data_IF_465057295061
#
_entry.id   IF_465057295061
#
_cell.length_a   1.000
_cell.length_b   1.000
_cell.length_c   1.000
_cell.angle_alpha   90.00
_cell.angle_beta   90.00
_cell.angle_gamma   90.00
#
_symmetry.space_group_name_H-M   'P 1'
#
loop_
_entity.id
_entity.type
_entity.pdbx_description
1 polymer ?
#
# COMPACT_ATOMS: atom_id res chain seq x y z
N UNK A 1 19.36 7.15 1.59
CA UNK A 1 19.74 5.99 1.96
C UNK A 1 19.79 5.37 3.13
N UNK A 2 19.76 6.17 4.66
CA UNK A 2 19.58 6.23 6.03
C UNK A 2 18.03 5.17 5.86
N UNK A 3 16.98 5.60 5.59
CA UNK A 3 15.58 5.69 5.25
C UNK A 3 15.60 3.72 4.70
N UNK A 4 16.26 3.78 3.58
CA UNK A 4 16.20 2.48 3.06
C UNK A 4 17.10 1.15 4.32
N UNK A 5 17.98 1.87 4.56
CA UNK A 5 19.09 0.76 5.56
C UNK A 5 18.28 0.44 7.19
N UNK A 6 16.89 1.56 7.07
CA UNK A 6 16.43 1.14 8.46
C UNK A 6 14.99 0.35 7.95
N UNK A 7 14.59 0.21 6.82
CA UNK A 7 13.72 -0.69 5.77
C UNK A 7 14.12 -2.17 6.32
N UNK A 8 15.66 -2.28 5.41
CA UNK A 8 16.41 -3.20 5.81
C UNK A 8 16.43 -4.16 6.93
N UNK A 9 16.51 -3.11 7.65
CA UNK A 9 17.14 -3.90 9.12
C UNK A 9 15.63 -3.83 9.70
N UNK A 10 14.32 -3.34 9.83
CA UNK A 10 13.66 -3.90 10.29
C UNK A 10 12.74 -5.41 9.45
N UNK A 11 12.97 -5.35 8.13
CA UNK A 11 12.01 -6.69 7.51
C UNK A 11 13.57 -7.77 7.65
N UNK A 12 14.33 -7.17 8.19
CA UNK A 12 15.27 -8.98 8.40
C UNK A 12 14.97 -8.96 10.39
N UNK A 13 15.08 -8.11 11.12
CA UNK A 13 14.37 -8.42 12.58
C UNK A 13 12.79 -9.18 12.31
N UNK A 14 11.78 -8.94 11.38
CA UNK A 14 10.56 -9.37 11.01
C UNK A 14 11.20 -10.89 10.57
N UNK A 15 11.79 -11.02 9.42
CA UNK A 15 12.17 -12.25 8.95
C UNK A 15 12.69 -13.27 10.09
N UNK A 16 13.65 -13.18 10.73
CA UNK A 16 14.54 -13.41 11.42
C UNK A 16 13.68 -14.23 12.59
N UNK A 17 12.57 -12.92 13.18
CA UNK A 17 11.22 -13.82 14.30
C UNK A 17 10.45 -14.52 13.67
N UNK A 18 10.08 -14.30 12.25
CA UNK A 18 8.99 -15.71 11.47
C UNK A 18 10.14 -16.66 11.43
N UNK A 19 11.52 -16.80 11.01
CA UNK A 19 12.43 -17.55 11.46
C UNK A 19 12.55 -18.68 12.27
N UNK A 20 12.28 -18.13 13.46
CA UNK A 20 12.68 -18.80 14.64
C UNK A 20 11.27 -19.72 15.30
N UNK A 21 12.20 -20.25 15.98
CA UNK A 21 11.79 -21.86 16.60
C UNK A 21 10.44 -21.24 17.47
N UNK A 22 10.40 -20.10 17.64
CA UNK A 22 9.28 -19.71 18.88
C UNK A 22 8.21 -19.26 17.86
N UNK A 23 7.99 -19.03 16.76
CA UNK A 23 6.97 -19.43 16.05
C UNK A 23 6.52 -20.31 15.30
N UNK A 24 6.13 -20.99 15.31
CA UNK A 24 5.32 -22.05 14.51
C UNK A 24 4.15 -21.85 13.51
N UNK A 25 5.02 -21.82 12.18
CA UNK A 25 4.26 -21.39 11.30
C UNK A 25 3.47 -22.44 10.45
N UNK A 26 2.26 -22.69 10.47
CA UNK A 26 1.26 -23.99 10.10
C UNK A 26 0.77 -23.05 8.97
N UNK A 27 1.51 -24.44 7.65
CA UNK A 27 0.58 -23.52 6.38
C UNK A 27 -0.59 -24.86 5.85
N UNK A 28 -1.69 -24.40 6.77
CA UNK A 28 -3.01 -24.87 6.27
C UNK A 28 -3.00 -25.58 4.70
N UNK A 29 -3.47 -26.89 4.55
CA UNK A 29 -3.43 -27.82 3.25
C UNK A 29 -4.77 -26.38 2.78
N UNK A 30 -4.72 -26.34 1.29
CA UNK A 30 -5.49 -25.65 0.81
C UNK A 30 -5.45 -23.92 1.12
N UNK A 31 -4.93 -23.35 1.30
CA UNK A 31 -5.02 -22.15 2.39
C UNK A 31 -3.79 -21.25 1.86
N UNK A 32 -3.66 -20.12 1.05
CA UNK A 32 -2.04 -19.29 0.94
C UNK A 32 -2.14 -18.18 2.21
N UNK A 33 -3.39 -18.52 2.96
CA UNK A 33 -2.90 -17.62 3.80
C UNK A 33 -2.39 -18.46 5.68
N UNK A 34 -0.72 -17.75 5.84
CA UNK A 34 -0.22 -17.99 6.56
C UNK A 34 -1.10 -18.45 8.32
N UNK A 35 -1.52 -19.33 8.20
CA UNK A 35 -2.37 -19.06 9.69
C UNK A 35 -1.23 -19.12 11.17
N UNK A 36 -1.54 -18.23 11.35
CA UNK A 36 -0.41 -18.54 13.45
C UNK A 36 -1.23 -19.30 14.17
N UNK A 37 -0.16 -20.09 14.44
CA UNK A 37 -1.70 -21.24 15.66
C UNK A 37 -1.64 -20.57 17.28
N UNK A 38 -2.53 -20.35 17.20
CA UNK A 38 -3.30 -19.71 18.57
C UNK A 38 -2.86 -20.48 19.91
N UNK A 39 -2.42 -21.95 19.69
CA UNK A 39 -1.89 -22.43 20.85
C UNK A 39 -0.75 -21.71 21.50
N UNK A 40 -0.16 -20.76 21.32
CA UNK A 40 0.99 -20.44 21.53
C UNK A 40 0.91 -18.82 21.85
N UNK A 41 1.59 -18.32 23.12
CA UNK A 41 0.97 -17.16 23.38
C UNK A 41 2.10 -16.12 22.78
N UNK A 42 3.16 -16.37 22.15
CA UNK A 42 4.16 -15.63 21.66
C UNK A 42 3.57 -15.24 20.61
N UNK A 43 2.57 -16.40 19.84
CA UNK A 43 2.27 -15.74 18.18
C UNK A 43 1.50 -14.92 18.23
N UNK A 44 0.56 -14.87 19.20
CA UNK A 44 -0.67 -13.54 19.28
C UNK A 44 -0.27 -12.38 19.30
N UNK A 45 0.90 -12.48 20.35
CA UNK A 45 1.38 -11.33 20.43
C UNK A 45 2.51 -10.56 18.88
N UNK A 46 2.95 -11.26 18.29
CA UNK A 46 3.32 -10.81 17.33
C UNK A 46 2.31 -10.57 16.17
N UNK A 47 1.01 -11.26 16.36
CA UNK A 47 0.45 -11.18 15.39
C UNK A 47 -0.28 -9.62 15.65
N UNK A 48 -0.30 -9.29 17.08
CA UNK A 48 -0.44 -8.04 17.14
C UNK A 48 0.23 -7.01 16.50
N UNK A 49 1.46 -7.15 17.11
CA UNK A 49 2.32 -6.21 16.66
C UNK A 49 2.58 -5.72 14.90
N UNK A 50 2.53 -6.97 14.56
CA UNK A 50 2.55 -7.07 13.52
C UNK A 50 1.25 -6.18 12.38
N UNK A 51 0.22 -6.76 13.09
CA UNK A 51 -1.25 -6.02 12.57
C UNK A 51 -0.97 -4.47 12.98
N UNK A 52 -0.79 -3.76 14.20
CA UNK A 52 -0.87 -2.64 14.56
C UNK A 52 0.36 -1.73 13.63
N UNK A 53 1.44 -2.69 13.62
CA UNK A 53 2.58 -1.84 12.81
C UNK A 53 1.99 -1.44 11.09
N UNK A 54 1.54 -2.32 10.79
CA UNK A 54 1.00 -2.19 9.31
C UNK A 54 -0.10 -1.05 9.44
N UNK A 55 -1.11 -1.14 10.51
CA UNK A 55 -1.53 -0.03 10.49
C UNK A 55 -1.48 0.99 10.98
N UNK A 56 -0.04 1.37 11.66
CA UNK A 56 0.27 2.88 12.02
C UNK A 56 0.82 2.94 10.31
N UNK A 57 2.04 2.05 9.48
CA UNK A 57 2.79 2.51 8.40
C UNK A 57 1.36 3.22 7.33
N UNK A 58 -0.02 2.31 7.42
CA UNK A 58 -0.92 3.02 6.46
C UNK A 58 -1.26 4.20 7.02
N UNK A 59 -1.35 4.29 7.90
CA UNK A 59 -1.78 6.10 8.49
C UNK A 59 -0.63 6.62 8.54
N UNK A 60 0.38 6.55 8.51
CA UNK A 60 1.36 7.72 8.12
C UNK A 60 1.44 8.02 6.41
N UNK A 61 1.31 6.97 5.75
CA UNK A 61 1.80 6.73 4.40
C UNK A 61 0.27 8.30 3.87
N UNK A 62 -1.06 7.57 4.67
CA UNK A 62 -2.18 8.28 4.32
C UNK A 62 -1.42 9.49 4.39
N UNK A 63 -0.92 9.98 5.61
CA UNK A 63 -0.99 11.34 6.23
C UNK A 63 -0.04 11.92 4.84
N UNK A 64 0.90 11.28 4.83
CA UNK A 64 1.74 11.77 3.71
C UNK A 64 1.22 12.17 2.23
N UNK A 65 0.16 11.17 2.04
CA UNK A 65 -0.75 11.51 0.63
C UNK A 65 -1.54 12.73 1.17
N UNK A 66 -2.31 13.36 2.69
CA UNK A 66 -2.67 14.50 2.95
C UNK A 66 -2.32 15.31 2.47
N UNK A 67 -1.16 15.75 2.94
CA UNK A 67 0.02 16.60 2.82
C UNK A 67 0.06 16.43 1.36
N UNK A 68 0.61 16.02 0.75
CA UNK A 68 1.07 15.94 -0.80
C UNK A 68 -0.14 16.48 -1.38
N UNK A 69 -1.57 16.15 -1.23
CA UNK A 69 -2.63 16.05 -1.47
C UNK A 69 -3.31 17.89 -1.55
N UNK A 70 -3.30 18.36 -0.02
CA UNK A 70 -3.08 19.56 0.23
C UNK A 70 -2.45 20.52 0.02
N UNK A 71 -0.88 20.04 -0.34
CA UNK A 71 -0.26 20.73 -1.33
C UNK A 71 -0.30 21.22 -2.66
N UNK A 72 -0.57 20.10 -3.68
CA UNK A 72 -1.37 20.53 -4.57
C UNK A 72 -2.10 21.23 -5.04
N UNK A 73 -3.34 21.37 -3.90
CA UNK A 73 -4.40 21.60 -3.99
C UNK A 73 -4.16 23.66 -4.17
N UNK A 74 -3.69 23.54 -2.68
CA UNK A 74 -3.03 25.08 -2.36
C UNK A 74 -2.33 25.65 -3.63
N UNK A 75 -1.03 24.81 -3.99
CA UNK A 75 -0.80 25.11 -5.57
C UNK A 75 -1.94 25.44 -6.35
N UNK A 76 -3.14 25.15 -7.12
CA UNK A 76 -4.11 25.10 -7.61
C UNK A 76 -4.57 26.51 -7.15
N UNK A 77 -4.97 26.60 -6.22
CA UNK A 77 -5.79 27.80 -5.52
C UNK A 77 -5.02 28.60 -6.05
N UNK A 78 -3.58 28.97 -6.04
CA UNK A 78 -2.26 29.90 -6.24
C UNK A 78 -2.09 30.05 -8.03
N UNK A 79 -2.16 29.55 -8.64
CA UNK A 79 -2.82 29.43 -10.13
C UNK A 79 -3.97 29.78 -10.86
N UNK A 80 -5.12 29.50 -10.40
CA UNK A 80 -6.03 29.76 -10.83
C UNK A 80 -6.21 31.50 -10.47
N UNK A 81 -5.40 32.49 -10.17
CA UNK A 81 -5.32 33.49 -9.95
C UNK A 81 -4.13 34.40 -10.92
N UNK A 82 -3.36 33.78 -11.54
CA UNK A 82 -2.64 33.43 -12.69
C UNK A 82 -2.65 33.37 -13.99
N UNK A 83 -3.59 33.40 -14.50
CA UNK A 83 -4.46 33.29 -16.01
C UNK A 83 -3.62 32.15 -16.62
N UNK A 84 -4.06 30.49 -16.02
CA UNK A 84 -3.07 29.16 -16.38
C UNK A 84 -3.42 29.12 -17.97
N UNK A 85 -2.73 28.52 -18.60
CA UNK A 85 -3.20 27.35 -20.25
C UNK A 85 -3.51 26.43 -19.61
N UNK A 86 -5.05 25.87 -20.17
CA UNK A 86 -5.84 24.58 -19.56
C UNK A 86 -5.19 23.90 -19.94
N UNK A 87 -4.50 24.01 -20.90
CA UNK A 87 -3.24 22.43 -20.54
C UNK A 87 -2.68 21.96 -19.29
N UNK A 88 -2.02 22.60 -18.69
CA UNK A 88 -1.55 22.99 -17.58
C UNK A 88 -2.38 22.48 -16.51
N UNK A 89 -3.78 22.44 -16.27
CA UNK A 89 -4.76 22.73 -15.20
C UNK A 89 -5.29 21.42 -15.56
N UNK A 90 -5.29 20.65 -16.58
CA UNK A 90 -5.76 18.74 -17.22
C UNK A 90 -4.85 18.52 -16.50
N UNK A 91 -3.55 18.39 -16.50
CA UNK A 91 -2.37 17.54 -16.08
C UNK A 91 -1.81 17.47 -14.52
N UNK A 92 -2.18 18.65 -13.85
CA UNK A 92 -2.21 18.17 -12.31
C UNK A 92 -3.33 17.90 -11.93
N UNK A 93 -4.53 18.00 -12.48
CA UNK A 93 -6.19 17.17 -12.33
C UNK A 93 -5.80 15.61 -12.43
N UNK A 94 -5.32 15.24 -13.77
CA UNK A 94 -5.07 13.71 -13.85
C UNK A 94 -4.20 13.18 -13.06
N UNK A 95 -3.48 13.59 -12.06
CA UNK A 95 -2.15 13.67 -11.17
C UNK A 95 -2.55 13.04 -9.78
N UNK A 96 -3.96 14.03 -9.50
CA UNK A 96 -4.42 14.54 -8.05
C UNK A 96 -5.86 13.27 -8.50
N UNK A 97 -6.30 12.92 -9.11
CA UNK A 97 -7.22 11.69 -9.39
C UNK A 97 -6.39 10.83 -9.43
N UNK A 98 -5.79 10.87 -10.12
CA UNK A 98 -4.90 9.62 -9.87
C UNK A 98 -4.53 9.16 -8.16
N UNK A 99 -3.87 10.23 -7.50
CA UNK A 99 -3.21 10.15 -6.07
C UNK A 99 -4.03 9.02 -5.12
N UNK A 100 -5.48 9.99 -5.82
CA UNK A 100 -7.00 9.51 -4.85
C UNK A 100 -7.10 8.16 -5.04
N UNK A 101 -7.04 8.00 -6.53
CA UNK A 101 -7.52 6.40 -6.76
C UNK A 101 -6.52 5.19 -6.25
N UNK A 102 -5.38 5.47 -6.71
CA UNK A 102 -4.41 4.81 -6.26
C UNK A 102 -4.28 4.61 -4.19
N UNK A 103 -4.13 5.82 -3.80
CA UNK A 103 -4.46 5.57 -2.46
C UNK A 103 -6.35 4.63 -2.04
N UNK A 104 -6.91 5.14 -2.27
CA UNK A 104 -8.54 4.46 -2.10
C UNK A 104 -8.40 2.66 -2.48
N UNK A 105 -7.59 2.18 -3.66
CA UNK A 105 -7.33 1.25 -3.59
C UNK A 105 -6.13 0.47 -2.96
N UNK A 106 -5.27 0.80 -2.64
CA UNK A 106 -4.27 0.44 -1.66
C UNK A 106 -4.83 0.35 -0.24
N UNK A 107 -5.93 1.58 0.53
CA UNK A 107 -6.89 1.46 1.50
C UNK A 107 -7.78 0.64 1.40
N UNK A 108 -8.53 0.57 0.42
CA UNK A 108 -9.75 -0.66 0.08
C UNK A 108 -8.75 -2.02 0.20
N UNK A 109 -7.45 -2.11 0.00
CA UNK A 109 -6.78 -3.88 -0.49
C UNK A 109 -6.68 -3.87 1.22
N UNK A 110 -5.73 -3.00 2.36
CA UNK A 110 -6.00 -3.16 3.64
C UNK A 110 -7.10 -3.61 3.90
N UNK A 111 -7.96 -3.02 4.09
CA UNK A 111 -9.10 -3.20 4.57
C UNK A 111 -10.05 -4.16 4.35
N UNK A 112 -10.12 -4.66 3.32
CA UNK A 112 -10.00 -6.23 3.04
C UNK A 112 -9.45 -6.91 3.75
N UNK A 113 -7.94 -7.07 4.13
CA UNK A 113 -7.08 -8.34 4.00
C UNK A 113 -7.09 -7.94 5.41
N UNK A 114 -7.57 -7.19 6.62
CA UNK A 114 -7.25 -7.02 7.66
C UNK A 114 -9.25 -7.49 8.46
N UNK A 115 -10.29 -6.96 7.92
CA UNK A 115 -11.39 -6.95 8.21
C UNK A 115 -12.33 -8.11 7.61
N UNK A 116 -11.73 -7.99 5.99
CA UNK A 116 -12.85 -9.15 5.31
C UNK A 116 -12.91 -10.35 5.70
N UNK A 117 -11.78 -11.41 6.35
CA UNK A 117 -12.27 -12.10 7.11
C UNK A 117 -13.48 -12.30 8.22
N UNK A 118 -14.03 -10.88 8.32
CA UNK A 118 -15.12 -11.09 8.94
C UNK A 118 -16.73 -11.37 8.20
N UNK A 119 -16.52 -10.60 6.85
CA UNK A 119 -17.47 -10.26 6.18
C UNK A 119 -17.29 -11.13 4.75
N UNK A 120 -16.39 -11.45 4.37
CA UNK A 120 -16.39 -12.66 2.72
C UNK A 120 -15.94 -14.27 3.48
N UNK A 121 -16.50 -15.23 2.96
CA UNK A 121 -16.15 -16.33 3.23
C UNK A 121 -14.78 -16.79 2.74
N UNK A 122 -13.90 -16.95 3.73
CA UNK A 122 -12.49 -17.82 3.44
C UNK A 122 -12.60 -18.81 2.10
N UNK A 123 -12.51 -18.24 0.90
CA UNK A 123 -12.45 -19.22 -0.21
C UNK A 123 -11.20 -19.42 -0.71
N UNK A 124 -10.32 -20.26 -1.27
CA UNK A 124 -9.01 -20.27 -1.73
C UNK A 124 -8.92 -19.47 -3.39
N UNK A 125 -9.85 -19.58 -3.82
CA UNK A 125 -10.28 -18.67 -4.92
C UNK A 125 -10.28 -16.94 -5.23
N UNK A 126 -10.63 -16.52 -3.61
CA UNK A 126 -11.00 -15.20 -2.78
C UNK A 126 -8.90 -14.91 -2.32
N UNK A 127 -8.67 -15.62 -1.35
CA UNK A 127 -7.18 -15.52 -1.46
C UNK A 127 -6.13 -15.53 -2.64
N UNK A 128 -5.98 -16.04 -3.56
CA UNK A 128 -5.86 -16.55 -5.02
C UNK A 128 -5.41 -14.62 -5.66
N UNK A 129 -6.80 -14.39 -5.70
CA UNK A 129 -7.05 -13.56 -6.67
C UNK A 129 -6.23 -12.16 -5.85
N UNK A 130 -6.64 -12.01 -4.32
CA UNK A 130 -6.40 -11.21 -3.78
C UNK A 130 -4.55 -10.65 -3.76
N UNK A 131 -4.00 -12.12 -3.47
CA UNK A 131 -2.54 -11.96 -3.78
C UNK A 131 -2.10 -11.91 -5.11
N UNK A 132 -3.10 -11.78 -6.05
CA UNK A 132 -2.44 -11.50 -7.40
C UNK A 132 -2.66 -10.02 -7.60
N UNK A 133 -3.97 -9.69 -7.60
CA UNK A 133 -4.17 -8.35 -7.68
C UNK A 133 -3.42 -7.38 -6.95
N UNK A 134 -2.90 -7.84 -6.00
CA UNK A 134 -1.91 -6.99 -4.89
C UNK A 134 -0.28 -6.73 -5.54
N UNK A 135 0.20 -8.13 -6.24
CA UNK A 135 1.11 -8.10 -6.85
C UNK A 135 0.98 -7.30 -8.18
N UNK A 136 0.30 -7.55 -8.91
CA UNK A 136 -0.35 -6.58 -10.14
C UNK A 136 -0.53 -5.21 -9.70
N UNK A 137 -1.01 -4.68 -8.80
CA UNK A 137 -1.33 -3.37 -8.44
C UNK A 137 0.25 -2.66 -8.35
N UNK A 138 1.30 -3.51 -7.88
CA UNK A 138 2.55 -3.67 -7.46
C UNK A 138 3.32 -3.39 -8.49
N UNK A 139 3.31 -4.11 -9.15
CA UNK A 139 4.02 -4.31 -10.47
C UNK A 139 4.00 -3.76 -11.57
N UNK A 140 2.95 -3.65 -11.97
CA UNK A 140 2.13 -2.98 -12.74
C UNK A 140 1.68 -1.99 -12.81
N UNK A 141 1.39 -1.02 -11.46
CA UNK A 141 0.23 0.07 -11.60
C UNK A 141 2.20 1.01 -11.69
N UNK A 142 2.83 1.12 -10.58
CA UNK A 142 4.14 1.67 -10.35
C UNK A 142 4.86 1.72 -11.98
N UNK A 143 5.41 1.15 -12.45
CA UNK A 143 5.86 1.59 -14.03
C UNK A 143 4.56 2.18 -15.00
N UNK A 144 3.87 1.68 -14.66
CA UNK A 144 2.69 2.53 -15.96
C UNK A 144 2.28 3.61 -15.53
N UNK A 145 2.63 3.82 -14.27
CA UNK A 145 2.46 5.19 -13.87
C UNK A 145 3.27 6.03 -14.07
N UNK A 146 4.84 5.45 -13.72
CA UNK A 146 5.68 6.37 -13.96
C UNK A 146 6.35 6.94 -15.45
N UNK A 147 5.45 6.00 -16.62
CA UNK A 147 5.60 6.09 -17.89
C UNK A 147 4.48 6.85 -18.56
N UNK A 148 3.29 6.83 -17.80
CA UNK A 148 2.07 7.77 -17.88
C UNK A 148 3.17 9.49 -17.67
N UNK A 149 3.26 9.46 -16.50
CA UNK A 149 3.66 10.75 -16.02
C UNK A 149 5.38 11.28 -16.77
N UNK A 150 6.02 10.00 -17.37
CA UNK A 150 7.14 10.19 -18.27
C UNK A 150 6.50 10.55 -19.88
N UNK A 151 5.92 10.22 -20.17
CA UNK A 151 5.59 10.44 -21.76
C UNK A 151 4.97 11.99 -21.76
N UNK A 152 4.25 11.86 -20.91
CA UNK A 152 3.43 13.54 -20.29
C UNK A 152 4.82 14.50 -20.36
N UNK A 153 5.38 14.26 -19.78
CA UNK A 153 6.80 14.99 -19.94
C UNK A 153 7.83 15.20 -21.45
N UNK A 154 8.04 14.16 -22.06
CA UNK A 154 8.59 14.08 -23.31
C UNK A 154 7.96 14.79 -24.63
N UNK A 155 6.49 14.68 -24.05
CA UNK A 155 5.46 15.24 -25.50
C UNK A 155 5.74 17.01 -25.04
N UNK A 156 6.77 17.42 -23.83
CA UNK A 156 6.20 18.98 -24.34
C UNK A 156 7.69 19.67 -24.58
N UNK A 157 8.90 18.71 -24.69
CA UNK A 157 9.74 19.23 -25.34
C UNK A 157 10.26 19.05 -26.72
#
# INVERSE_FOLDING_TARGET
MILAAFGWLTGLAHFTLLASPCCRLHILPNHYKISIDEAFPGTILMAAIGSSYVLAMNGVILTVYVVLFGYMFRLRLTFVLNKPSLFSMWKQNSILVFAIIRFMSDSSYTAVYQFGVAFFPVSLLAEVVAMFSHQLDKLILMPVLLLAVSKLVLLEA
#
